data_IF_774884969358
#
_entry.id   IF_774884969358
#
_cell.length_a   1.000
_cell.length_b   1.000
_cell.length_c   1.000
_cell.angle_alpha   90.00
_cell.angle_beta   90.00
_cell.angle_gamma   90.00
#
_symmetry.space_group_name_H-M   'P 1'
#
loop_
_entity.id
_entity.type
_entity.pdbx_description
1 polymer ?
#
# COMPACT_ATOMS: atom_id res chain seq x y z
N UNK A 1 -1.04 -19.49 14.78
CA UNK A 1 0.53 -19.36 14.71
C UNK A 1 0.51 -18.39 13.46
N UNK A 2 0.55 -16.65 13.99
CA UNK A 2 1.14 -16.04 13.31
C UNK A 2 2.22 -16.07 13.19
N UNK A 3 3.27 -16.13 11.83
CA UNK A 3 4.53 -15.89 11.79
C UNK A 3 4.55 -14.87 11.08
N UNK A 4 5.42 -13.73 11.50
CA UNK A 4 5.54 -12.33 11.14
C UNK A 4 7.00 -12.70 10.24
N UNK A 5 6.87 -12.69 8.90
CA UNK A 5 8.25 -12.57 8.10
C UNK A 5 8.01 -11.09 7.23
N UNK A 6 9.22 -10.09 7.88
CA UNK A 6 9.50 -8.98 7.56
C UNK A 6 10.06 -9.58 6.29
N UNK A 7 8.89 -8.89 4.99
CA UNK A 7 9.62 -8.91 3.63
C UNK A 7 10.59 -8.07 3.21
N UNK A 8 11.44 -8.30 2.10
CA UNK A 8 12.78 -7.20 1.90
C UNK A 8 12.26 -5.89 2.28
N UNK A 9 13.16 -5.18 2.55
CA UNK A 9 13.15 -3.25 2.61
C UNK A 9 12.58 -2.75 0.89
N UNK A 10 11.60 -2.24 0.57
CA UNK A 10 11.29 -2.06 -0.12
C UNK A 10 12.58 -0.51 -0.51
N UNK A 11 13.37 -0.54 -1.42
CA UNK A 11 14.15 0.37 -1.71
C UNK A 11 13.77 1.73 -1.79
N UNK A 12 14.37 3.01 -1.43
CA UNK A 12 14.27 4.26 -2.11
C UNK A 12 13.61 5.44 -0.52
N UNK A 13 12.62 4.84 -0.34
CA UNK A 13 11.92 5.69 0.96
C UNK A 13 11.73 5.44 2.18
N UNK A 14 12.92 6.04 3.16
CA UNK A 14 12.86 6.14 4.65
C UNK A 14 11.54 5.86 5.19
N UNK A 15 11.27 4.91 6.09
CA UNK A 15 9.82 5.35 6.57
C UNK A 15 9.00 4.32 5.85
N UNK A 16 9.34 3.68 4.56
CA UNK A 16 8.23 3.02 3.91
C UNK A 16 8.84 1.43 5.00
N UNK A 17 7.72 0.15 4.30
CA UNK A 17 8.14 -0.76 5.07
C UNK A 17 6.92 -1.69 4.18
N UNK A 18 7.70 -3.04 4.30
CA UNK A 18 6.71 -4.23 3.82
C UNK A 18 6.94 -5.11 4.82
N UNK A 19 5.78 -6.34 4.99
CA UNK A 19 5.36 -6.92 5.91
C UNK A 19 4.52 -8.05 5.19
N UNK A 20 5.21 -9.21 5.05
CA UNK A 20 4.42 -10.52 4.96
C UNK A 20 3.61 -10.96 6.44
N UNK A 21 2.45 -11.11 6.44
CA UNK A 21 1.58 -11.68 7.26
C UNK A 21 0.44 -13.26 7.05
N UNK A 22 1.45 -14.34 7.28
CA UNK A 22 1.00 -15.09 7.43
C UNK A 22 0.30 -16.15 8.26
N UNK A 23 -1.05 -16.36 8.08
CA UNK A 23 -2.68 -16.14 8.67
C UNK A 23 -2.34 -17.77 9.03
N UNK A 24 -3.02 -18.16 10.04
CA UNK A 24 -2.69 -19.72 10.70
C UNK A 24 -3.63 -20.99 10.00
N UNK A 25 -4.39 -20.17 9.17
CA UNK A 25 -5.09 -20.72 7.75
C UNK A 25 -4.33 -20.91 6.54
N UNK A 26 -3.23 -20.45 6.45
CA UNK A 26 -2.31 -20.23 5.25
C UNK A 26 -2.41 -18.90 4.27
N UNK A 27 -3.21 -18.20 4.81
CA UNK A 27 -3.86 -16.92 4.36
C UNK A 27 -2.42 -16.06 3.96
N UNK A 28 -1.85 -15.37 2.98
CA UNK A 28 -0.58 -14.58 2.80
C UNK A 28 -1.56 -13.02 2.75
N UNK A 29 -1.22 -12.35 3.91
CA UNK A 29 -1.51 -10.95 3.65
C UNK A 29 -0.45 -10.08 3.55
N UNK A 30 0.10 -9.55 2.29
CA UNK A 30 0.95 -7.91 2.47
C UNK A 30 0.51 -7.04 2.89
N UNK A 31 1.44 -6.42 3.97
CA UNK A 31 1.05 -5.37 4.00
C UNK A 31 2.05 -4.66 4.05
N UNK A 32 2.04 -2.97 4.02
CA UNK A 32 2.87 -2.00 3.38
C UNK A 32 2.45 -0.90 4.26
N UNK A 33 3.26 -0.28 4.75
CA UNK A 33 3.51 1.07 5.47
C UNK A 33 4.25 1.54 4.46
N UNK A 34 3.63 2.84 4.58
CA UNK A 34 3.97 4.07 3.45
C UNK A 34 4.31 5.22 3.87
N UNK A 35 5.64 5.87 4.26
CA UNK A 35 5.53 7.24 4.39
C UNK A 35 5.11 7.55 2.76
N UNK A 36 4.48 8.75 3.34
CA UNK A 36 4.07 10.06 2.34
C UNK A 36 4.27 11.57 3.08
N UNK A 37 4.76 12.81 2.40
CA UNK A 37 4.53 13.74 3.08
C UNK A 37 2.87 14.67 3.81
N UNK A 38 2.76 15.32 5.08
CA UNK A 38 1.56 15.44 5.13
C UNK A 38 0.85 16.09 4.40
N UNK A 39 1.41 16.96 3.03
CA UNK A 39 0.81 17.54 1.68
C UNK A 39 0.29 16.67 0.83
N UNK A 40 0.92 15.53 0.97
CA UNK A 40 -0.18 14.04 -0.02
C UNK A 40 -0.83 13.50 0.85
N UNK A 41 -1.00 13.14 2.14
CA UNK A 41 -1.88 12.82 2.96
C UNK A 41 -2.97 13.74 2.92
N UNK A 42 -3.39 14.69 3.44
CA UNK A 42 -3.81 16.04 3.06
C UNK A 42 -4.57 15.65 1.78
N UNK A 43 -3.86 15.65 0.73
CA UNK A 43 -4.70 15.10 -0.68
C UNK A 43 -5.14 13.90 -0.78
N UNK A 44 -4.64 13.12 -0.45
CA UNK A 44 -5.17 11.62 -0.43
C UNK A 44 -6.96 11.43 0.08
N UNK A 45 -6.62 12.05 1.60
CA UNK A 45 -7.74 12.26 2.62
C UNK A 45 -9.53 12.74 1.66
N UNK A 46 -8.54 13.96 1.14
CA UNK A 46 -9.66 14.98 0.28
C UNK A 46 -10.15 13.98 -0.63
N UNK A 47 -9.42 13.07 -1.70
CA UNK A 47 -10.15 12.50 -2.74
C UNK A 47 -10.62 11.32 -2.14
N UNK A 48 -9.92 10.46 -1.18
CA UNK A 48 -11.28 9.13 -0.87
C UNK A 48 -12.21 9.87 -0.09
N UNK A 49 -12.67 11.31 0.54
CA UNK A 49 -13.78 11.61 1.19
C UNK A 49 -14.95 12.25 0.07
N UNK A 50 -14.34 12.35 -1.62
CA UNK A 50 -15.18 13.29 -2.86
C UNK A 50 -15.38 11.40 -3.22
N UNK A 51 -14.72 10.50 -2.94
CA UNK A 51 -15.25 9.32 -3.72
C UNK A 51 -15.98 8.48 -2.68
N UNK A 52 -16.12 8.88 -1.34
CA UNK A 52 -16.90 7.96 -0.41
C UNK A 52 -16.28 7.14 -0.27
N UNK A 53 -15.06 6.81 -0.28
CA UNK A 53 -14.02 5.26 -0.13
C UNK A 53 -13.08 5.84 1.18
N UNK A 54 -12.46 4.71 1.25
CA UNK A 54 -10.99 4.42 1.86
C UNK A 54 -9.40 5.02 1.78
N UNK A 55 -9.14 5.61 2.05
CA UNK A 55 -7.53 5.85 1.13
C UNK A 55 -7.00 4.53 0.87
N UNK A 56 -6.85 3.86 1.51
CA UNK A 56 -6.42 2.71 1.19
C UNK A 56 -6.73 1.94 -0.05
N UNK A 57 -7.87 2.24 -0.45
CA UNK A 57 -8.97 1.74 -1.81
C UNK A 57 -8.26 2.26 -2.68
N UNK A 58 -7.82 3.92 -2.41
CA UNK A 58 -7.77 4.56 -3.83
C UNK A 58 -6.16 4.64 -3.76
N UNK A 59 -5.39 4.53 -2.78
CA UNK A 59 -3.70 4.02 -3.12
C UNK A 59 -3.72 2.38 -4.04
N UNK A 60 -4.52 1.64 -3.43
CA UNK A 60 -4.82 0.41 -4.65
C UNK A 60 -5.03 0.77 -6.04
N UNK A 61 -6.33 1.42 -6.38
CA UNK A 61 -6.69 2.11 -8.06
C UNK A 61 -5.32 2.82 -8.35
N UNK A 62 -4.71 3.55 -7.90
CA UNK A 62 -3.82 4.41 -8.09
C UNK A 62 -2.47 3.26 -8.71
N UNK A 63 -1.96 2.61 -7.72
CA UNK A 63 -1.45 1.52 -8.11
C UNK A 63 -1.70 0.41 -9.79
N UNK A 64 -3.12 0.17 -9.42
CA UNK A 64 -3.67 -0.61 -10.70
C UNK A 64 -3.39 0.01 -11.58
N UNK A 65 -3.42 1.09 -11.82
CA UNK A 65 -3.34 2.39 -12.86
C UNK A 65 -2.13 2.52 -13.36
N UNK A 66 -1.33 2.67 -12.60
CA UNK A 66 -0.01 2.56 -13.07
C UNK A 66 0.94 1.55 -13.71
N UNK A 67 0.43 0.17 -13.12
CA UNK A 67 1.06 -1.39 -13.38
C UNK A 67 0.46 -0.76 -14.71
N UNK A 68 -1.17 -0.85 -15.05
CA UNK A 68 -1.68 -1.09 -16.23
C UNK A 68 -0.95 -0.18 -17.17
N UNK A 69 -0.80 0.91 -16.85
CA UNK A 69 -0.09 1.95 -17.53
C UNK A 69 1.48 1.85 -18.12
N UNK A 70 2.19 0.94 -17.26
CA UNK A 70 3.30 0.26 -17.41
C UNK A 70 3.08 -1.21 -18.29
N UNK A 71 2.14 -1.72 -18.41
CA UNK A 71 2.16 -2.99 -19.09
C UNK A 71 1.85 -1.93 -21.02
N UNK A 72 1.21 -1.34 -21.11
CA UNK A 72 0.99 -0.58 -22.42
C UNK A 72 2.01 -0.18 -23.28
N UNK A 73 2.84 -0.30 -22.46
CA UNK A 73 4.28 0.18 -23.36
C UNK A 73 5.24 -0.78 -23.39
#
# INVERSE_FOLDING_TARGET
MITNRTSRPLGRVPGTSRRLVIAGDGVELERSQVYMPAETWESLYQLAKAQQTSGSKVIAQLIENAVKACQVN
#
